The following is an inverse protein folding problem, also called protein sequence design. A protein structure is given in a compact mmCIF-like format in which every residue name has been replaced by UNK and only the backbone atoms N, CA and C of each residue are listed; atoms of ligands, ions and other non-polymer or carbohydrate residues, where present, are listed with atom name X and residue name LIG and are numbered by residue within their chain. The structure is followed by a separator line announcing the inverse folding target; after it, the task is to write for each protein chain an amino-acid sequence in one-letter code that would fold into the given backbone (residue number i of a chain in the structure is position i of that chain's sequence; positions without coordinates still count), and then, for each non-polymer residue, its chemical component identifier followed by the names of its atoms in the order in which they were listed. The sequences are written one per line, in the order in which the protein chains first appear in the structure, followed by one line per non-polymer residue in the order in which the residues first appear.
data_IF_570971292354
#
_entry.id   IF_570971292354
#
_cell.length_a   1.000
_cell.length_b   1.000
_cell.length_c   1.000
_cell.angle_alpha   90.00
_cell.angle_beta   90.00
_cell.angle_gamma   90.00
#
_symmetry.space_group_name_H-M   'P 1'
#
loop_
_entity.id
_entity.type
_entity.pdbx_description
1 polymer ?
#
# COMPACT_ATOMS: atom_id res chain seq x y z
N UNK A 1 7.26 38.78 16.75
CA UNK A 1 7.76 38.31 17.71
C UNK A 1 6.11 37.49 18.55
N UNK A 2 5.89 36.43 17.59
CA UNK A 2 4.87 35.53 18.51
C UNK A 2 4.81 33.94 17.63
N UNK A 3 5.32 33.02 17.97
CA UNK A 3 4.76 31.87 17.37
C UNK A 3 5.55 30.72 18.07
N UNK A 4 6.08 30.81 19.33
CA UNK A 4 6.56 29.51 19.97
C UNK A 4 5.33 29.13 21.42
N UNK A 5 4.36 29.49 21.41
CA UNK A 5 3.38 29.16 22.08
C UNK A 5 2.01 29.26 21.70
N UNK A 6 2.24 28.48 20.82
CA UNK A 6 0.67 28.37 20.07
C UNK A 6 0.65 26.82 19.68
N UNK A 7 1.34 25.76 20.22
CA UNK A 7 1.13 24.50 19.90
C UNK A 7 0.81 24.15 21.33
N UNK A 8 -0.73 23.42 21.44
CA UNK A 8 -1.06 22.98 22.85
C UNK A 8 -0.76 21.49 22.92
N UNK A 9 -0.47 21.09 24.12
CA UNK A 9 0.56 19.59 24.57
C UNK A 9 -0.76 19.14 24.68
N UNK A 10 -2.05 18.84 24.70
CA UNK A 10 -2.60 17.97 24.41
C UNK A 10 -3.53 17.23 23.32
N UNK A 11 -2.80 17.44 22.10
CA UNK A 11 -3.11 16.88 20.87
C UNK A 11 -3.35 15.56 21.19
N UNK A 12 -2.51 14.89 21.95
CA UNK A 12 -2.41 13.18 21.77
C UNK A 12 -4.08 12.97 22.46
N UNK A 13 -4.41 13.75 23.53
CA UNK A 13 -5.44 13.44 23.98
C UNK A 13 -6.70 14.14 23.06
N UNK A 14 -6.69 14.99 22.77
CA UNK A 14 -7.46 15.07 21.32
C UNK A 14 -8.27 14.38 20.37
N UNK A 15 -6.60 13.60 20.02
CA UNK A 15 -7.17 12.16 19.13
C UNK A 15 -7.73 11.13 19.83
N UNK A 16 -7.40 10.76 20.99
CA UNK A 16 -7.70 9.52 21.98
C UNK A 16 -9.08 10.46 22.36
N UNK A 17 -9.70 11.22 22.30
CA UNK A 17 -11.08 11.81 22.71
C UNK A 17 -12.11 11.70 21.70
N UNK A 18 -11.55 11.95 20.09
CA UNK A 18 -11.98 11.99 18.79
C UNK A 18 -12.38 10.14 18.63
N UNK A 19 -11.82 9.38 19.13
CA UNK A 19 -11.59 8.25 18.57
C UNK A 19 -12.59 7.39 20.13
N UNK A 20 -12.82 8.21 21.40
CA UNK A 20 -13.54 7.59 22.52
C UNK A 20 -12.68 6.96 23.02
N UNK A 21 -11.40 6.90 23.49
CA UNK A 21 -10.57 5.67 23.96
C UNK A 21 -9.77 6.42 25.03
N UNK A 22 -10.44 7.75 25.73
CA UNK A 22 -9.78 8.27 26.66
C UNK A 22 -10.98 7.26 27.96
N UNK A 23 -10.36 7.41 28.78
CA UNK A 23 -10.52 7.01 30.35
C UNK A 23 -11.96 7.43 30.64
N UNK A 24 -12.98 7.60 32.16
CA UNK A 24 -13.54 8.44 32.18
C UNK A 24 -13.28 9.79 33.40
N UNK A 25 -12.40 9.29 33.94
CA UNK A 25 -11.63 10.45 34.46
C UNK A 25 -10.43 11.23 33.87
N UNK A 26 -9.70 10.68 32.56
CA UNK A 26 -9.26 11.40 31.27
C UNK A 26 -10.01 12.44 30.39
N UNK A 27 -11.33 11.93 30.12
CA UNK A 27 -12.05 12.55 29.63
C UNK A 27 -12.57 13.69 30.56
N UNK A 28 -13.00 13.76 31.70
CA UNK A 28 -13.24 14.81 32.25
C UNK A 28 -12.62 15.93 32.28
N UNK A 29 -10.96 15.78 33.01
CA UNK A 29 -9.93 16.34 32.24
C UNK A 29 -9.71 16.76 31.02
N UNK A 30 -9.86 16.42 30.35
CA UNK A 30 -9.84 16.77 28.75
C UNK A 30 -10.66 17.89 28.28
N UNK A 31 -12.32 17.80 29.18
CA UNK A 31 -13.39 18.57 28.57
C UNK A 31 -13.15 19.80 29.22
N UNK A 32 -12.72 19.66 30.52
CA UNK A 32 -12.07 21.22 31.40
C UNK A 32 -11.15 21.84 30.68
N UNK A 33 -10.09 21.06 29.73
CA UNK A 33 -9.64 21.70 29.34
C UNK A 33 -9.93 22.05 27.71
N UNK A 34 -10.82 21.69 27.33
CA UNK A 34 -11.85 22.02 26.07
C UNK A 34 -12.17 23.29 26.57
N UNK A 35 -12.94 23.59 27.95
CA UNK A 35 -13.62 24.52 28.44
C UNK A 35 -12.73 25.86 28.33
N UNK A 36 -11.23 26.02 28.78
CA UNK A 36 -10.01 26.93 28.69
C UNK A 36 -9.38 27.03 27.68
N UNK A 37 -9.76 26.11 26.45
CA UNK A 37 -8.53 26.13 25.53
C UNK A 37 -9.25 26.54 24.27
N UNK A 38 -9.20 27.69 23.48
CA UNK A 38 -9.41 27.72 22.05
C UNK A 38 -9.28 26.91 20.81
N UNK A 39 -7.62 26.89 20.99
CA UNK A 39 -6.71 26.38 19.95
C UNK A 39 -7.66 24.59 20.04
N UNK A 40 -7.48 24.17 21.04
CA UNK A 40 -8.29 22.60 21.05
C UNK A 40 -9.89 22.29 20.52
N UNK A 41 -10.79 23.45 21.00
CA UNK A 41 -12.13 23.49 20.56
C UNK A 41 -12.20 23.98 18.62
N UNK A 42 -11.14 24.71 18.54
CA UNK A 42 -11.09 25.00 16.86
C UNK A 42 -10.52 23.68 16.13
N UNK A 43 -9.16 23.07 16.66
CA UNK A 43 -9.24 21.75 16.17
C UNK A 43 -10.47 20.77 15.97
N UNK A 44 -10.61 21.07 17.35
CA UNK A 44 -11.91 19.63 17.38
C UNK A 44 -13.09 19.97 16.57
N UNK A 45 -13.35 21.17 16.38
CA UNK A 45 -14.48 21.08 15.41
C UNK A 45 -13.91 21.44 14.05
N UNK A 46 -12.78 21.18 13.91
CA UNK A 46 -12.16 20.85 11.94
C UNK A 46 -12.08 19.28 11.88
N UNK A 47 -12.03 18.69 12.98
CA UNK A 47 -12.45 17.33 12.99
C UNK A 47 -13.57 16.67 12.56
N UNK A 48 -14.45 17.49 13.37
CA UNK A 48 -15.94 17.10 13.34
C UNK A 48 -16.27 17.69 12.09
N UNK A 49 -16.20 18.73 11.53
CA UNK A 49 -16.48 18.94 10.04
C UNK A 49 -15.59 18.04 8.91
N UNK A 50 -14.65 17.67 8.85
CA UNK A 50 -13.88 16.51 8.41
C UNK A 50 -14.59 15.02 8.58
N UNK A 51 -14.83 14.85 9.66
CA UNK A 51 -15.85 13.13 9.98
C UNK A 51 -17.14 13.77 9.38
N UNK A 52 -18.05 14.97 9.09
CA UNK A 52 -19.27 14.74 8.70
C UNK A 52 -19.19 14.67 7.24
N UNK A 53 -17.83 15.83 6.54
CA UNK A 53 -17.50 15.48 5.19
C UNK A 53 -17.65 14.29 4.76
N UNK A 54 -16.78 13.39 4.83
CA UNK A 54 -16.31 12.12 4.54
C UNK A 54 -17.93 11.28 5.17
N UNK A 55 -18.65 11.45 6.51
CA UNK A 55 -19.86 10.83 6.14
C UNK A 55 -20.66 10.73 4.82
N UNK A 56 -20.76 12.03 4.85
CA UNK A 56 -21.71 12.46 3.55
C UNK A 56 -21.24 12.12 1.94
N UNK A 57 -20.00 12.11 2.01
CA UNK A 57 -19.54 11.39 0.65
C UNK A 57 -19.80 9.53 1.08
N UNK A 58 -19.99 9.29 1.53
CA UNK A 58 -20.09 7.99 1.66
C UNK A 58 -21.62 7.49 1.86
N UNK A 59 -21.93 8.46 2.15
CA UNK A 59 -23.63 8.31 1.83
C UNK A 59 -23.60 8.40 0.46
N UNK A 60 -23.05 9.43 -0.33
CA UNK A 60 -23.17 9.84 -1.51
C UNK A 60 -22.72 8.49 -2.26
N UNK A 61 -21.72 7.79 -2.25
CA UNK A 61 -20.98 6.75 -2.72
C UNK A 61 -21.49 5.64 -2.82
N UNK A 62 -22.57 5.11 -1.46
CA UNK A 62 -23.27 4.20 -1.23
C UNK A 62 -24.64 4.57 -2.22
N UNK A 63 -25.58 5.59 -2.54
CA UNK A 63 -26.64 6.14 -3.44
C UNK A 63 -26.33 5.72 -4.62
N UNK A 64 -25.03 6.30 -5.01
CA UNK A 64 -24.12 6.24 -6.18
C UNK A 64 -24.28 4.59 -6.98
N UNK A 65 -23.62 3.69 -6.43
CA UNK A 65 -23.44 2.58 -6.24
C UNK A 65 -25.00 1.59 -6.59
N UNK A 66 -26.50 2.88 -5.94
CA UNK A 66 -27.56 2.03 -6.57
C UNK A 66 -27.43 1.99 -7.74
N UNK A 67 -27.20 0.92 -8.49
CA UNK A 67 -27.54 0.72 -10.25
C UNK A 67 -26.18 -0.29 -10.75
N UNK A 68 -25.54 0.21 -10.08
CA UNK A 68 -24.13 -0.89 -10.46
C UNK A 68 -24.36 -2.06 -10.38
N UNK A 69 -23.95 -3.37 -10.80
CA UNK A 69 -24.27 -4.74 -10.50
C UNK A 69 -23.31 -4.36 -9.24
N UNK A 70 -24.14 -4.80 -7.95
CA UNK A 70 -23.41 -4.78 -6.72
C UNK A 70 -22.16 -5.55 -6.73
N UNK A 71 -20.88 -5.16 -7.25
CA UNK A 71 -19.81 -6.14 -6.64
C UNK A 71 -19.70 -6.64 -5.52
N UNK A 72 -20.60 -6.89 -4.75
CA UNK A 72 -20.74 -7.21 -3.46
C UNK A 72 -19.32 -8.33 -2.58
N UNK A 73 -18.61 -7.57 -2.47
CA UNK A 73 -17.26 -7.44 -1.61
C UNK A 73 -18.72 -7.72 -0.15
N UNK A 74 -19.53 -9.10 0.02
CA UNK A 74 -20.44 -8.90 0.64
C UNK A 74 -19.47 -9.90 1.83
N UNK A 75 -18.92 -9.08 2.58
CA UNK A 75 -19.20 -10.13 3.90
C UNK A 75 -20.58 -10.54 4.36
N UNK A 76 -20.99 -11.61 3.20
CA UNK A 76 -21.62 -12.92 4.03
C UNK A 76 -21.74 -13.40 5.66
N UNK A 77 -21.63 -13.08 6.47
CA UNK A 77 -20.85 -13.75 7.77
C UNK A 77 -20.77 -15.54 8.18
N UNK A 78 -21.24 -15.42 6.64
CA UNK A 78 -20.96 -17.15 6.98
C UNK A 78 -20.34 -18.44 5.66
N UNK A 79 -19.75 -17.38 4.82
CA UNK A 79 -19.37 -18.73 3.52
C UNK A 79 -17.85 -18.61 3.40
N UNK A 80 -17.54 -19.92 3.46
CA UNK A 80 -16.36 -20.30 3.47
C UNK A 80 -15.39 -19.33 2.94
N UNK A 81 -14.13 -18.50 3.54
CA UNK A 81 -13.45 -17.76 2.44
C UNK A 81 -13.02 -18.62 1.11
N UNK A 82 -12.44 -19.20 1.61
CA UNK A 82 -11.93 -19.99 0.06
C UNK A 82 -13.46 -19.77 -1.48
N UNK A 83 -14.16 -20.17 -0.68
CA UNK A 83 -15.09 -19.97 -2.06
C UNK A 83 -15.25 -18.61 -2.34
N UNK A 84 -15.24 -17.63 -1.73
CA UNK A 84 -15.51 -16.48 -2.07
C UNK A 84 -14.15 -15.30 -2.92
N UNK A 85 -13.09 -16.29 -2.68
CA UNK A 85 -11.66 -16.35 -3.84
C UNK A 85 -11.59 -17.09 -4.76
N UNK A 86 -12.31 -18.28 -5.03
CA UNK A 86 -12.52 -19.27 -6.18
C UNK A 86 -13.91 -17.93 -7.30
N UNK A 87 -14.58 -17.70 -6.49
CA UNK A 87 -15.63 -17.27 -7.29
C UNK A 87 -14.97 -15.41 -7.95
N UNK A 88 -14.16 -14.72 -7.26
CA UNK A 88 -13.12 -13.49 -8.03
C UNK A 88 -12.60 -14.10 -8.60
N UNK A 89 -12.29 -15.11 -8.41
CA UNK A 89 -11.08 -16.00 -9.56
C UNK A 89 -11.27 -16.24 -10.78
N UNK A 90 -12.33 -16.52 -11.05
CA UNK A 90 -13.41 -17.09 -11.78
C UNK A 90 -14.02 -15.95 -12.60
N UNK A 91 -14.34 -15.00 -12.22
CA UNK A 91 -14.65 -13.93 -12.72
C UNK A 91 -13.71 -12.90 -13.65
N UNK A 92 -12.17 -13.14 -12.77
CA UNK A 92 -10.97 -12.46 -13.44
C UNK A 92 -10.44 -13.27 -14.56
N UNK A 93 -11.08 -14.68 -14.68
CA UNK A 93 -10.29 -15.26 -15.95
C UNK A 93 -11.88 -15.59 -16.90
N UNK A 94 -12.97 -15.42 -16.51
CA UNK A 94 -13.88 -14.93 -17.66
C UNK A 94 -13.93 -13.49 -18.81
N UNK A 95 -13.52 -12.45 -17.83
CA UNK A 95 -12.97 -11.68 -18.45
C UNK A 95 -11.39 -11.12 -19.20
N UNK A 96 -10.83 -12.31 -18.90
CA UNK A 96 -9.26 -12.26 -19.64
C UNK A 96 -8.96 -12.81 -20.91
N UNK A 97 -8.29 -12.36 -21.91
CA UNK A 97 -8.47 -12.75 -23.24
C UNK A 97 -7.86 -13.81 -23.42
N UNK A 98 -8.52 -14.48 -24.60
CA UNK A 98 -8.40 -16.11 -24.87
C UNK A 98 -6.79 -16.77 -25.03
N UNK A 99 -5.97 -16.08 -24.87
CA UNK A 99 -4.47 -16.39 -24.74
C UNK A 99 -4.40 -16.92 -23.23
N UNK A 100 -4.54 -16.21 -21.95
CA UNK A 100 -4.64 -16.06 -21.21
C UNK A 100 -5.18 -17.40 -20.80
N UNK A 101 -6.24 -17.84 -21.43
CA UNK A 101 -6.94 -19.29 -20.74
C UNK A 101 -6.36 -20.11 -21.26
N UNK A 102 -5.39 -20.28 -21.88
CA UNK A 102 -4.44 -21.23 -22.82
C UNK A 102 -3.96 -21.40 -21.64
N UNK A 103 -2.38 -20.52 -21.52
CA UNK A 103 -1.22 -20.52 -20.43
C UNK A 103 -2.06 -20.88 -18.70
N UNK A 104 -3.07 -20.64 -18.52
CA UNK A 104 -4.03 -20.75 -17.63
C UNK A 104 -3.78 -22.35 -17.52
N UNK A 105 -4.21 -23.01 -18.55
CA UNK A 105 -4.82 -24.77 -18.45
C UNK A 105 -3.43 -25.02 -18.58
N UNK A 106 -2.34 -24.75 -19.46
CA UNK A 106 -0.85 -25.41 -19.19
C UNK A 106 -0.56 -25.22 -17.87
N UNK A 107 -0.36 -24.18 -17.35
CA UNK A 107 -0.01 -23.61 -16.45
C UNK A 107 -0.65 -24.67 -14.51
N UNK A 108 -1.80 -25.12 -15.27
CA UNK A 108 -2.64 -25.99 -13.97
C UNK A 108 -1.87 -27.35 -14.58
N UNK A 109 -2.05 -27.51 -15.94
CA UNK A 109 -1.56 -29.49 -15.86
C UNK A 109 -0.22 -29.32 -15.37
N UNK A 110 1.18 -28.48 -15.39
CA UNK A 110 2.29 -28.05 -15.16
C UNK A 110 2.42 -28.77 -13.60
N UNK A 111 1.80 -27.71 -12.99
CA UNK A 111 1.01 -28.08 -11.18
C UNK A 111 0.80 -29.19 -11.07
N UNK A 112 -0.17 -29.57 -11.94
CA UNK A 112 -0.75 -30.90 -11.52
C UNK A 112 0.25 -32.21 -11.97
N UNK A 113 0.87 -31.86 -12.76
CA UNK A 113 2.23 -33.61 -13.04
C UNK A 113 3.15 -32.80 -11.94
N UNK A 114 3.55 -31.65 -11.70
CA UNK A 114 4.40 -31.69 -10.42
C UNK A 114 3.97 -32.23 -9.04
N UNK A 115 3.00 -32.00 -8.52
CA UNK A 115 2.22 -32.18 -7.63
C UNK A 115 2.03 -34.24 -7.70
N UNK A 116 1.39 -34.77 -8.59
CA UNK A 116 1.43 -35.85 -8.45
C UNK A 116 2.95 -36.51 -8.65
N UNK A 117 4.12 -36.10 -9.20
CA UNK A 117 5.35 -36.44 -9.13
C UNK A 117 6.17 -36.37 -7.37
N UNK A 118 5.76 -35.07 -7.00
CA UNK A 118 5.91 -34.48 -5.78
C UNK A 118 5.12 -35.81 -4.89
N UNK A 119 4.13 -36.37 -4.86
CA UNK A 119 3.40 -37.86 -4.41
C UNK A 119 3.54 -39.11 -4.73
N UNK A 120 4.23 -38.67 -6.10
CA UNK A 120 4.94 -40.27 -6.10
C UNK A 120 6.58 -40.32 -5.67
N UNK A 121 7.11 -39.45 -5.04
CA UNK A 121 8.64 -39.39 -4.43
C UNK A 121 9.27 -39.58 -5.79
N UNK A 122 8.78 -39.07 -6.52
CA UNK A 122 9.93 -38.85 -7.79
C UNK A 122 10.39 -38.00 -7.50
N UNK A 123 12.27 -38.60 -7.49
CA UNK A 123 13.26 -37.41 -7.16
C UNK A 123 14.00 -37.57 -8.51
N UNK A 124 13.49 -36.23 -9.26
CA UNK A 124 14.03 -35.44 -9.97
C UNK A 124 15.66 -34.75 -10.12
N UNK A 125 16.30 -35.67 -10.38
CA UNK A 125 17.57 -35.19 -10.27
C UNK A 125 18.38 -34.99 -11.69
N UNK A 126 18.09 -33.40 -11.82
CA UNK A 126 19.12 -32.76 -12.82
C UNK A 126 20.54 -32.59 -13.16
N UNK A 127 21.13 -33.47 -13.32
CA UNK A 127 22.62 -33.23 -13.71
C UNK A 127 23.29 -32.41 -14.77
N UNK A 128 24.38 -32.11 -14.83
CA UNK A 128 25.02 -31.50 -15.89
C UNK A 128 25.36 -32.71 -17.18
N UNK A 129 24.97 -33.85 -17.11
CA UNK A 129 24.74 -35.10 -17.92
C UNK A 129 23.41 -35.17 -18.43
N UNK A 130 22.22 -34.97 -17.95
CA UNK A 130 20.86 -34.87 -18.30
C UNK A 130 19.89 -35.23 -16.86
N UNK A 131 18.80 -35.59 -17.48
CA UNK A 131 17.52 -35.31 -16.63
C UNK A 131 16.94 -37.19 -16.32
N UNK A 132 17.51 -37.37 -14.99
CA UNK A 132 17.21 -38.61 -14.76
C UNK A 132 16.16 -38.73 -13.97
N UNK A 133 15.05 -39.55 -14.36
CA UNK A 133 13.71 -39.37 -13.13
C UNK A 133 13.97 -40.88 -12.51
N UNK A 134 13.48 -40.43 -11.58
CA UNK A 134 13.58 -42.13 -10.86
C UNK A 134 12.15 -42.63 -10.44
N UNK A 135 11.22 -43.14 -10.56
CA UNK A 135 9.68 -43.27 -10.56
C UNK A 135 10.14 -44.94 -9.56
N UNK A 136 9.33 -44.31 -8.04
CA UNK A 136 9.62 -45.57 -7.22
C UNK A 136 8.77 -46.27 -7.29
N UNK A 137 8.36 -47.36 -8.56
CA UNK A 137 6.97 -48.43 -8.19
C UNK A 137 8.05 -49.68 -8.12
N UNK A 138 9.28 -49.49 -8.69
CA UNK A 138 10.05 -51.28 -8.13
C UNK A 138 10.10 -51.09 -6.86
N UNK A 139 9.62 -52.68 -5.96
CA UNK A 139 9.93 -52.63 -4.91
C UNK A 139 11.46 -52.91 -4.80
N UNK A 140 12.45 -52.38 -3.90
CA UNK A 140 13.83 -52.59 -3.71
C UNK A 140 13.86 -53.76 -2.94
N UNK A 141 14.59 -54.62 -2.63
CA UNK A 141 14.76 -55.76 -1.57
C UNK A 141 15.70 -54.00 -0.04
N UNK A 142 15.12 -54.80 0.96
CA UNK A 142 15.65 -53.72 1.94
C UNK A 142 17.37 -53.78 1.83
N UNK A 143 17.67 -52.63 1.44
CA UNK A 143 19.26 -52.66 1.91
C UNK A 143 18.96 -51.30 2.78
N UNK A 144 19.41 -51.99 4.12
CA UNK A 144 19.74 -51.12 5.19
C UNK A 144 19.99 -49.56 5.33
N UNK A 145 18.73 -48.24 5.51
CA UNK A 145 18.71 -47.46 5.63
C UNK A 145 19.24 -47.33 6.78
N UNK A 146 20.51 -46.47 7.17
CA UNK A 146 21.70 -45.52 7.86
C UNK A 146 20.98 -44.39 7.61
N UNK A 147 20.74 -44.15 8.94
CA UNK A 147 19.94 -42.87 9.42
C UNK A 147 20.94 -42.21 9.16
N UNK A 148 20.41 -40.90 8.08
CA UNK A 148 20.72 -39.66 7.67
C UNK A 148 20.59 -39.06 9.08
N UNK A 149 21.21 -38.50 9.83
CA UNK A 149 20.75 -37.36 10.86
C UNK A 149 20.68 -36.13 10.37
N UNK A 150 19.80 -35.52 10.30
CA UNK A 150 19.37 -33.77 10.27
C UNK A 150 19.92 -33.34 11.07
N UNK A 151 20.88 -32.96 11.12
CA UNK A 151 22.23 -32.02 11.74
C UNK A 151 21.70 -30.92 11.19
N UNK A 152 21.56 -29.92 11.91
CA UNK A 152 20.78 -28.35 11.57
C UNK A 152 22.12 -27.82 10.71
N UNK A 153 22.20 -27.91 9.32
CA UNK A 153 23.42 -27.03 8.53
C UNK A 153 23.96 -26.18 9.04
N UNK A 154 23.18 -24.91 10.04
CA UNK A 154 23.62 -23.61 10.54
C UNK A 154 22.43 -23.67 12.20
N UNK A 155 23.76 -23.49 13.03
CA UNK A 155 23.54 -22.77 14.46
C UNK A 155 22.86 -21.40 14.51
N UNK A 156 21.88 -21.37 15.00
CA UNK A 156 20.68 -20.40 15.25
C UNK A 156 21.33 -19.17 15.64
N UNK A 157 23.19 -19.07 16.36
CA UNK A 157 24.03 -18.26 15.95
C UNK A 157 24.71 -17.33 15.15
N UNK A 158 24.93 -18.51 14.22
CA UNK A 158 25.48 -18.61 12.72
C UNK A 158 24.44 -17.95 11.90
N UNK A 159 22.82 -18.03 11.83
CA UNK A 159 21.93 -17.47 11.52
C UNK A 159 22.35 -16.40 11.72
N UNK A 160 21.99 -15.71 13.14
CA UNK A 160 21.88 -14.01 13.34
C UNK A 160 23.05 -13.59 13.24
N UNK A 161 24.19 -14.06 13.25
CA UNK A 161 25.25 -13.31 12.58
C UNK A 161 25.13 -12.88 11.15
N UNK A 162 24.90 -13.97 10.34
CA UNK A 162 24.64 -13.63 9.00
C UNK A 162 23.20 -12.91 8.58
N UNK A 163 22.44 -12.60 9.74
CA UNK A 163 21.53 -11.30 9.17
C UNK A 163 21.75 -9.88 10.02
N UNK A 164 22.07 -10.07 11.02
CA UNK A 164 22.69 -8.83 11.30
C UNK A 164 23.53 -8.17 10.09
N UNK A 165 25.25 -9.06 9.64
CA UNK A 165 25.70 -8.76 8.64
C UNK A 165 25.06 -7.98 7.67
N UNK A 166 23.84 -8.61 6.96
CA UNK A 166 23.20 -8.64 5.70
C UNK A 166 22.35 -6.97 6.00
N UNK A 167 21.76 -6.98 7.56
CA UNK A 167 21.13 -5.75 7.81
C UNK A 167 22.24 -4.75 7.80
N UNK A 168 23.22 -4.38 8.66
CA UNK A 168 24.32 -3.29 8.24
C UNK A 168 24.77 -2.87 6.89
N UNK A 169 25.24 -3.91 6.20
CA UNK A 169 25.60 -4.00 4.66
C UNK A 169 24.50 -2.86 3.92
N UNK A 170 23.12 -3.38 3.88
CA UNK A 170 22.34 -2.70 3.35
C UNK A 170 21.80 -1.40 3.67
N UNK A 171 22.29 -0.76 5.10
CA UNK A 171 22.28 0.29 5.81
C UNK A 171 22.99 1.25 5.08
N UNK A 172 24.34 1.13 5.18
CA UNK A 172 25.63 1.32 4.94
C UNK A 172 25.26 2.05 3.07
N UNK A 173 25.11 0.96 2.42
CA UNK A 173 24.77 1.19 0.85
C UNK A 173 23.15 1.99 0.73
N UNK A 174 22.46 2.06 2.12
CA UNK A 174 21.72 3.40 1.66
C UNK A 174 21.82 4.73 2.03
N UNK A 175 22.47 4.68 3.03
CA UNK A 175 23.21 6.10 3.28
C UNK A 175 24.36 6.46 1.97
N UNK A 176 24.98 5.57 1.56
CA UNK A 176 26.11 6.45 0.61
C UNK A 176 25.22 6.83 -0.63
N UNK A 177 24.02 6.15 -1.10
CA UNK A 177 22.72 6.66 -2.30
C UNK A 177 22.81 7.86 -1.83
N UNK A 178 22.19 8.19 -0.61
CA UNK A 178 21.32 9.62 -0.34
C UNK A 178 22.79 10.48 -0.34
N UNK A 179 23.62 9.93 0.43
CA UNK A 179 24.53 10.94 -0.12
C UNK A 179 25.37 11.66 -1.37
N UNK A 180 25.40 10.59 -2.08
CA UNK A 180 25.12 10.46 -3.60
C UNK A 180 24.42 11.30 -4.19
N UNK A 181 23.29 11.22 -4.01
CA UNK A 181 22.07 11.72 -4.36
C UNK A 181 22.40 13.69 -3.89
N UNK A 182 22.26 13.96 -2.89
CA UNK A 182 23.01 14.93 -2.24
C UNK A 182 23.80 15.98 -2.42
N UNK A 183 25.34 15.38 -2.89
CA UNK A 183 26.16 15.47 -3.87
C UNK A 183 25.40 16.01 -5.44
N UNK A 184 25.07 15.14 -5.92
CA UNK A 184 24.31 15.29 -7.21
C UNK A 184 23.61 16.22 -7.73
N UNK A 185 22.87 16.22 -6.66
CA UNK A 185 21.43 17.94 -6.22
C UNK A 185 22.58 19.00 -6.30
N UNK A 186 23.57 18.53 -5.50
CA UNK A 186 24.38 20.10 -5.11
C UNK A 186 24.90 20.41 -6.78
N UNK A 187 25.38 19.93 -6.88
CA UNK A 187 26.45 19.71 -8.83
C UNK A 187 25.51 20.43 -9.43
N UNK A 188 24.28 19.53 -9.58
CA UNK A 188 23.29 20.70 -10.44
C UNK A 188 22.42 21.86 -10.12
N UNK A 189 22.45 22.06 -8.36
CA UNK A 189 22.46 23.74 -8.22
C UNK A 189 23.19 24.73 -8.88
N UNK A 190 24.75 24.31 -8.22
CA UNK A 190 26.12 24.64 -8.99
C UNK A 190 25.86 25.03 -10.32
N UNK A 191 25.67 24.59 -11.49
CA UNK A 191 25.18 24.52 -13.04
C UNK A 191 24.67 25.42 -13.24
N UNK A 192 23.67 25.38 -12.62
CA UNK A 192 22.07 25.68 -12.94
C UNK A 192 22.58 27.35 -12.54
N UNK A 193 22.50 28.49 -14.07
CA UNK A 193 22.96 29.23 -13.76
C UNK A 193 22.00 30.08 -13.04
N UNK A 194 22.79 30.70 -11.93
CA UNK A 194 22.54 31.34 -10.72
C UNK A 194 21.76 32.90 -11.45
N UNK A 195 20.06 32.93 -11.58
CA UNK A 195 19.62 34.51 -11.86
C UNK A 195 19.85 35.16 -11.55
N UNK A 196 20.38 36.18 -12.12
CA UNK A 196 21.24 37.42 -12.02
C UNK A 196 20.27 38.31 -10.73
N UNK A 197 20.69 38.74 -9.58
CA UNK A 197 19.89 39.08 -9.17
C UNK A 197 18.84 40.72 -8.93
N UNK A 198 19.24 40.75 -10.51
CA UNK A 198 18.40 41.93 -10.94
C UNK A 198 16.47 40.81 -11.94
N UNK A 199 17.31 40.09 -12.33
CA UNK A 199 16.16 39.35 -12.78
C UNK A 199 15.11 39.00 -11.24
N UNK A 200 15.70 38.24 -10.06
CA UNK A 200 15.20 37.91 -8.62
C UNK A 200 13.82 38.84 -8.26
N UNK A 201 14.41 39.83 -8.54
CA UNK A 201 13.70 41.38 -7.46
C UNK A 201 12.10 41.66 -8.77
N UNK A 202 12.29 41.31 -9.60
CA UNK A 202 11.32 41.73 -10.87
C UNK A 202 10.09 40.20 -10.72
N UNK A 203 10.62 39.31 -10.80
CA UNK A 203 9.56 37.62 -10.56
C UNK A 203 8.86 37.49 -9.01
N UNK A 204 9.39 38.14 -7.86
CA UNK A 204 8.81 37.82 -6.53
C UNK A 204 7.05 38.14 -6.75
N UNK A 205 6.93 39.33 -7.34
CA UNK A 205 5.48 39.61 -7.13
C UNK A 205 4.22 38.77 -7.81
N UNK A 206 4.94 37.80 -9.08
CA UNK A 206 4.38 36.98 -9.95
C UNK A 206 4.11 35.58 -9.04
N UNK A 207 5.30 35.47 -8.04
CA UNK A 207 4.83 34.05 -7.60
C UNK A 207 4.01 34.05 -6.63
N UNK A 208 3.90 34.97 -5.51
CA UNK A 208 2.82 34.91 -4.92
C UNK A 208 1.85 34.77 -5.60
N UNK A 209 1.14 35.71 -6.49
CA UNK A 209 -0.53 35.75 -7.49
C UNK A 209 -0.19 34.71 -8.00
N UNK A 210 0.82 33.91 -8.37
CA UNK A 210 0.73 32.31 -8.84
C UNK A 210 0.32 31.48 -8.44
N UNK A 211 0.39 31.21 -6.65
CA UNK A 211 0.70 30.28 -5.89
C UNK A 211 -1.41 30.58 -5.20
N UNK A 212 -1.30 31.93 -5.05
CA UNK A 212 -2.82 32.69 -4.86
C UNK A 212 -3.82 32.03 -5.88
N UNK A 213 -3.35 32.15 -7.60
CA UNK A 213 -4.34 32.17 -8.46
C UNK A 213 -4.55 30.58 -8.65
N UNK A 214 -3.26 29.56 -7.92
CA UNK A 214 -3.48 28.30 -8.04
C UNK A 214 -4.29 27.55 -6.90
N UNK A 215 -4.06 28.35 -5.66
CA UNK A 215 -4.89 27.73 -4.63
C UNK A 215 -6.64 28.19 -4.98
N UNK A 216 -6.51 29.37 -5.42
CA UNK A 216 -7.97 29.75 -5.70
C UNK A 216 -8.80 29.17 -7.15
N UNK A 217 -7.95 28.84 -8.04
CA UNK A 217 -8.59 27.96 -9.17
C UNK A 217 -8.53 26.46 -8.82
N UNK A 218 -7.54 26.12 -7.41
CA UNK A 218 -8.08 24.57 -6.88
C UNK A 218 -9.39 24.55 -6.12
N UNK A 219 -9.87 25.45 -5.17
CA UNK A 219 -11.10 26.02 -4.95
C UNK A 219 -11.97 26.15 -5.69
N UNK A 220 -11.81 27.12 -6.79
CA UNK A 220 -12.92 27.18 -8.13
C UNK A 220 -13.04 25.36 -8.61
N UNK A 221 -12.21 25.11 -8.99
CA UNK A 221 -12.79 23.71 -9.89
C UNK A 221 -12.95 22.26 -8.72
N UNK A 222 -13.00 22.86 -7.44
CA UNK A 222 -14.14 22.48 -6.64
C UNK A 222 -15.51 22.32 -6.19
N UNK A 223 -15.67 23.82 -7.03
CA UNK A 223 -17.36 24.13 -6.72
C UNK A 223 -17.92 24.66 -7.67
N UNK A 224 -17.26 24.28 -9.44
CA UNK A 224 -18.05 23.93 -10.19
C UNK A 224 -18.04 22.34 -10.81
N UNK A 225 -19.78 21.72 -9.93
CA UNK A 225 -20.03 20.43 -10.23
C UNK A 225 -20.90 19.86 -11.68
N UNK A 226 -20.08 20.72 -12.60
CA UNK A 226 -20.22 21.06 -14.13
C UNK A 226 -19.52 19.91 -14.83
N UNK A 227 -18.44 19.41 -14.23
CA UNK A 227 -17.67 18.64 -14.80
C UNK A 227 -18.79 17.40 -15.73
N UNK A 228 -18.13 17.10 -16.88
CA UNK A 228 -18.92 16.39 -17.87
C UNK A 228 -18.70 14.76 -17.19
N UNK A 229 -20.10 14.13 -16.57
CA UNK A 229 -20.51 12.57 -16.06
C UNK A 229 -19.61 12.03 -16.92
N UNK A 230 -18.35 11.33 -16.50
CA UNK A 230 -17.92 10.43 -17.53
C UNK A 230 -18.90 9.45 -18.13
N UNK A 231 -20.12 9.19 -17.79
CA UNK A 231 -21.49 8.83 -18.23
C UNK A 231 -21.70 8.94 -19.62
N UNK A 232 -21.94 10.58 -19.78
CA UNK A 232 -22.13 11.44 -20.55
C UNK A 232 -20.96 10.88 -22.10
N UNK A 233 -19.74 11.24 -21.86
CA UNK A 233 -18.95 10.66 -23.05
C UNK A 233 -18.76 9.24 -23.29
N UNK A 234 -19.47 8.34 -22.19
CA UNK A 234 -19.49 6.47 -22.62
C UNK A 234 -20.73 6.61 -23.68
N UNK A 235 -21.87 7.48 -22.98
CA UNK A 235 -23.23 7.09 -24.03
C UNK A 235 -22.42 7.64 -25.47
N UNK A 236 -21.69 8.32 -25.58
CA UNK A 236 -21.67 8.89 -27.47
C UNK A 236 -20.51 7.90 -27.97
N UNK A 237 -20.26 6.57 -27.20
CA UNK A 237 -19.27 5.63 -28.15
C UNK A 237 -19.96 4.57 -28.42
N UNK A 238 -21.15 4.42 -27.47
CA UNK A 238 -22.25 3.24 -28.01
C UNK A 238 -22.94 3.32 -29.39
N UNK A 239 -22.62 4.31 -30.24
CA UNK A 239 -23.44 4.41 -31.48
C UNK A 239 -22.67 4.38 -32.15
#
# INVERSE_FOLDING_TARGET
MRRESETCTYWSELIAYLYGELSADERSEFERHLLACAICREELSGFERTRAFVRTWKARAEEAAVGLPAISLGSAPNQPQWRQALAALREFFALSPAWLRVTSAVATLVVCALAALAVAHAELRVSSEGVAFRTGIFKRPPAQTKAASSEPLYTQEEMERIVAERIAAARAQMLDRIQSEQLATREQAQSMPHPSPAQASAQQPDFEHRVRRSEQAAVALARDDDAPRLSDLLSEISD
#
